data_IF_937962488807
#
_entry.id   IF_937962488807
#
_cell.length_a   1.000
_cell.length_b   1.000
_cell.length_c   1.000
_cell.angle_alpha   90.00
_cell.angle_beta   90.00
_cell.angle_gamma   90.00
#
_symmetry.space_group_name_H-M   'P 1'
#
loop_
_entity.id
_entity.type
_entity.pdbx_description
1 polymer ?
#
# COMPACT_ATOMS: atom_id res chain seq x y z
N UNK A 1 32.62 -25.28 -49.74
CA UNK A 1 31.11 -25.23 -49.67
C UNK A 1 31.21 -23.31 -49.16
N UNK A 2 31.48 -22.68 -50.06
CA UNK A 2 31.27 -21.14 -49.27
C UNK A 2 30.15 -20.34 -49.46
N UNK A 3 29.68 -19.79 -48.11
CA UNK A 3 27.87 -19.09 -48.31
C UNK A 3 28.43 -17.90 -48.41
N UNK A 4 27.47 -17.54 -49.47
CA UNK A 4 27.45 -16.02 -49.47
C UNK A 4 26.57 -15.63 -49.42
N UNK A 5 26.45 -14.78 -48.00
CA UNK A 5 25.72 -13.89 -47.04
C UNK A 5 25.28 -12.82 -48.37
N UNK A 6 23.99 -12.96 -48.28
CA UNK A 6 23.41 -12.04 -49.25
C UNK A 6 23.16 -10.68 -48.13
N UNK A 7 23.09 -9.51 -48.97
CA UNK A 7 22.31 -8.11 -48.40
C UNK A 7 21.36 -8.37 -47.73
N UNK A 8 20.40 -9.07 -48.38
CA UNK A 8 19.04 -9.08 -47.61
C UNK A 8 18.94 -10.42 -46.57
N UNK A 9 19.48 -11.55 -46.36
CA UNK A 9 20.29 -12.00 -45.32
C UNK A 9 20.69 -11.49 -44.10
N UNK A 10 21.72 -10.67 -44.16
CA UNK A 10 22.35 -9.14 -43.55
C UNK A 10 20.83 -8.39 -42.81
N UNK A 11 20.21 -7.49 -43.60
CA UNK A 11 19.46 -6.68 -43.24
C UNK A 11 18.52 -7.60 -42.33
N UNK A 12 17.59 -8.58 -42.78
CA UNK A 12 16.56 -9.63 -42.20
C UNK A 12 17.11 -10.25 -40.79
N UNK A 13 18.50 -10.02 -40.60
CA UNK A 13 19.15 -10.88 -39.26
C UNK A 13 19.32 -8.98 -38.41
N UNK A 14 19.37 -7.96 -38.84
CA UNK A 14 19.42 -6.77 -38.20
C UNK A 14 17.96 -5.90 -37.81
N UNK A 15 16.91 -6.73 -38.81
CA UNK A 15 15.83 -6.76 -38.21
C UNK A 15 15.29 -6.78 -37.26
N UNK A 16 15.93 -8.23 -37.12
CA UNK A 16 15.15 -9.39 -35.87
C UNK A 16 15.99 -9.08 -34.61
N UNK A 17 17.18 -8.82 -34.62
CA UNK A 17 18.16 -8.05 -33.91
C UNK A 17 17.59 -6.87 -33.04
N UNK A 18 17.36 -5.77 -33.54
CA UNK A 18 16.28 -4.74 -33.43
C UNK A 18 14.93 -5.02 -32.84
N UNK A 19 14.43 -5.97 -32.80
CA UNK A 19 13.24 -6.34 -32.74
C UNK A 19 13.47 -7.19 -31.18
N UNK A 20 14.35 -8.03 -31.23
CA UNK A 20 14.34 -8.20 -29.76
C UNK A 20 15.18 -7.75 -28.80
N UNK A 21 15.74 -6.76 -29.26
CA UNK A 21 16.51 -5.55 -28.03
C UNK A 21 15.52 -4.45 -27.83
N UNK A 22 14.15 -4.98 -28.06
CA UNK A 22 13.26 -3.70 -28.52
C UNK A 22 12.37 -3.85 -27.09
N UNK A 23 11.66 -5.81 -27.43
CA UNK A 23 11.54 -6.44 -26.03
C UNK A 23 12.14 -6.82 -24.77
N UNK A 24 13.32 -6.19 -24.57
CA UNK A 24 13.52 -6.64 -23.24
C UNK A 24 14.00 -5.17 -22.22
N UNK A 25 13.33 -4.34 -23.22
CA UNK A 25 13.33 -2.47 -22.42
C UNK A 25 11.84 -2.46 -21.90
N UNK A 26 10.89 -3.45 -22.30
CA UNK A 26 9.37 -3.27 -21.77
C UNK A 26 9.33 -3.30 -20.62
N UNK A 27 10.27 -4.66 -19.61
CA UNK A 27 9.58 -5.02 -18.62
C UNK A 27 10.26 -3.85 -16.97
N UNK A 28 9.54 -2.77 -17.38
CA UNK A 28 9.76 -1.70 -16.02
C UNK A 28 8.19 -2.22 -15.48
N UNK A 29 8.55 -3.19 -14.80
CA UNK A 29 7.51 -3.57 -13.89
C UNK A 29 6.93 -2.05 -13.02
N UNK A 30 5.43 -2.26 -13.03
CA UNK A 30 5.16 -0.79 -11.90
C UNK A 30 6.00 -0.94 -10.50
N UNK A 31 6.95 -0.17 -10.23
CA UNK A 31 7.36 0.02 -8.77
C UNK A 31 6.15 0.62 -8.17
N UNK A 32 5.93 -0.16 -7.05
CA UNK A 32 5.15 -0.06 -6.30
C UNK A 32 4.86 1.34 -5.36
N UNK A 33 5.02 2.74 -5.55
CA UNK A 33 5.54 4.11 -4.76
C UNK A 33 4.63 4.02 -3.53
N UNK A 34 4.75 3.65 -2.94
CA UNK A 34 4.05 3.02 -1.45
C UNK A 34 4.55 2.37 -0.25
N UNK A 35 3.62 2.67 0.91
CA UNK A 35 4.29 1.61 2.10
C UNK A 35 3.08 1.33 3.20
N UNK A 36 3.33 0.20 3.76
CA UNK A 36 2.79 0.05 4.87
C UNK A 36 3.65 -0.31 6.23
N UNK A 37 3.37 -0.43 7.37
CA UNK A 37 3.33 -0.70 8.59
C UNK A 37 3.36 -2.62 8.74
N UNK A 38 4.79 -3.06 8.62
CA UNK A 38 4.65 -4.75 9.26
C UNK A 38 5.32 -4.62 10.35
N UNK A 39 5.74 -3.61 11.54
CA UNK A 39 5.53 -3.92 12.76
C UNK A 39 5.10 -3.08 13.59
N UNK A 40 4.32 -2.88 14.94
CA UNK A 40 3.63 -4.10 14.75
C UNK A 40 2.52 -4.21 13.33
N UNK A 41 2.37 -5.40 12.94
CA UNK A 41 1.69 -5.47 11.82
C UNK A 41 0.22 -4.70 11.73
N UNK A 42 0.27 -3.93 10.54
CA UNK A 42 -1.34 -2.76 10.24
C UNK A 42 -2.45 -3.84 9.46
N UNK A 43 -3.79 -2.99 10.11
CA UNK A 43 -4.52 -3.95 9.69
C UNK A 43 -4.29 -4.48 8.28
N UNK A 44 -4.01 -3.74 7.17
CA UNK A 44 -4.19 -3.50 5.67
C UNK A 44 -2.49 -4.90 5.33
N UNK A 45 -2.03 -5.02 6.22
CA UNK A 45 -0.40 -5.74 6.35
C UNK A 45 -1.10 -7.07 6.26
N UNK A 46 -1.94 -7.29 8.20
CA UNK A 46 -2.47 -8.40 7.80
C UNK A 46 -3.91 -9.04 7.20
N UNK A 47 -4.49 -8.36 6.32
CA UNK A 47 -5.15 -9.14 4.95
C UNK A 47 -4.15 -9.53 4.24
N UNK A 48 -2.50 -8.38 3.63
CA UNK A 48 -2.37 -9.76 2.76
C UNK A 48 -1.37 -10.48 3.56
N UNK A 49 -1.73 -10.96 4.46
CA UNK A 49 -1.20 -11.92 5.12
C UNK A 49 -2.20 -13.19 5.43
N UNK A 50 -3.35 -12.93 4.96
CA UNK A 50 -4.62 -13.66 5.70
C UNK A 50 -4.87 -13.87 7.03
N UNK A 51 -4.60 -13.00 8.00
CA UNK A 51 -4.63 -12.96 9.32
C UNK A 51 -5.91 -12.09 9.28
N UNK A 52 -6.34 -11.17 8.58
CA UNK A 52 -8.04 -10.56 8.05
C UNK A 52 -8.98 -11.19 7.30
N UNK A 53 -9.45 -11.75 7.06
CA UNK A 53 -10.69 -12.20 6.15
C UNK A 53 -11.44 -11.05 5.57
N UNK A 54 -12.02 -10.98 4.29
CA UNK A 54 -12.29 -10.09 3.64
C UNK A 54 -12.44 -8.42 3.44
N UNK A 55 -10.91 -8.57 3.13
CA UNK A 55 -10.57 -7.76 2.69
C UNK A 55 -10.31 -6.86 1.52
N UNK A 56 -10.88 -7.26 0.45
CA UNK A 56 -11.41 -7.08 -1.11
C UNK A 56 -9.73 -6.77 -1.28
N UNK A 57 -9.71 -5.52 -2.15
CA UNK A 57 -8.62 -4.75 -2.98
C UNK A 57 -7.07 -5.08 -2.49
N UNK A 58 -7.29 -4.37 -1.00
CA UNK A 58 -6.28 -4.12 -0.01
C UNK A 58 -5.15 -5.29 -0.01
N UNK A 59 -5.74 -6.92 0.06
CA UNK A 59 -4.91 -7.95 0.04
C UNK A 59 -3.73 -7.94 -0.82
N UNK A 60 -3.95 -7.61 -1.75
CA UNK A 60 -2.68 -7.63 -2.94
C UNK A 60 -1.80 -6.23 -2.98
N UNK A 61 -2.78 -5.85 -2.25
CA UNK A 61 -1.74 -4.04 -1.93
C UNK A 61 -1.71 -3.14 -0.76
N UNK A 62 -1.49 -4.07 0.40
CA UNK A 62 -1.22 -3.13 1.48
C UNK A 62 -0.54 -2.11 1.50
N UNK A 63 0.19 -2.00 0.56
CA UNK A 63 0.90 -0.57 0.22
C UNK A 63 0.38 0.71 -0.17
N UNK A 64 -0.57 0.14 -0.92
CA UNK A 64 -1.59 1.56 -1.80
C UNK A 64 -2.31 2.36 -0.71
N UNK A 65 -2.65 2.21 0.32
CA UNK A 65 -3.54 2.91 1.11
C UNK A 65 -3.25 4.28 1.35
N UNK A 66 -3.76 5.32 0.32
CA UNK A 66 -3.33 6.76 -0.04
C UNK A 66 -4.26 7.53 0.22
N UNK A 67 -4.25 8.73 0.94
CA UNK A 67 -5.25 9.91 0.68
C UNK A 67 -4.62 11.01 0.95
N UNK A 68 -5.65 11.65 1.22
CA UNK A 68 -4.95 13.26 1.71
C UNK A 68 -4.39 13.00 2.63
N UNK A 69 -3.21 14.30 2.64
CA UNK A 69 -2.69 14.83 3.77
C UNK A 69 -3.38 15.94 4.55
N UNK A 70 -2.80 16.38 5.68
CA UNK A 70 -3.30 17.28 6.78
C UNK A 70 -4.87 16.94 7.79
N UNK A 71 -4.06 15.14 8.12
CA UNK A 71 -5.17 14.64 9.32
C UNK A 71 -4.95 15.32 10.64
N UNK A 72 -5.98 16.08 11.72
CA UNK A 72 -7.17 15.37 11.64
C UNK A 72 -7.58 16.94 10.77
N UNK A 73 -7.25 17.69 10.65
CA UNK A 73 -8.23 18.91 10.06
C UNK A 73 -8.57 18.97 8.56
N UNK A 74 -7.67 17.81 7.71
CA UNK A 74 -8.37 17.54 6.55
C UNK A 74 -7.60 16.01 6.26
N UNK A 75 -8.11 15.55 4.90
CA UNK A 75 -7.87 14.02 4.65
C UNK A 75 -8.89 13.35 4.79
N UNK A 76 -8.99 12.25 4.98
CA UNK A 76 -9.98 11.32 5.00
C UNK A 76 -11.20 11.82 5.47
N UNK A 77 -12.70 11.25 5.20
CA UNK A 77 -13.79 11.79 6.03
C UNK A 77 -13.97 10.68 7.21
N UNK A 78 -14.24 11.25 8.63
CA UNK A 78 -14.84 10.55 9.56
C UNK A 78 -15.73 9.29 8.59
N UNK A 79 -15.70 7.91 9.45
CA UNK A 79 -16.00 6.46 8.90
C UNK A 79 -15.31 6.25 7.67
N UNK A 80 -14.48 6.75 7.23
CA UNK A 80 -13.51 6.78 6.19
C UNK A 80 -11.92 6.93 6.21
N UNK A 81 -11.38 6.96 7.66
CA UNK A 81 -9.83 7.06 7.86
C UNK A 81 -9.25 5.77 7.20
N UNK A 82 -9.64 4.66 7.68
CA UNK A 82 -9.01 3.17 7.68
C UNK A 82 -8.76 2.69 6.07
N UNK A 83 -9.92 3.09 5.15
CA UNK A 83 -9.48 3.15 3.59
C UNK A 83 -8.86 4.09 3.10
N UNK A 84 -8.48 5.30 3.79
CA UNK A 84 -7.98 6.59 3.90
C UNK A 84 -8.93 7.02 2.38
N UNK A 85 -10.27 6.80 2.81
CA UNK A 85 -11.08 7.90 1.66
C UNK A 85 -11.10 6.89 0.12
N UNK A 86 -10.35 5.55 0.04
CA UNK A 86 -10.03 4.87 -1.00
C UNK A 86 -11.56 4.17 -1.52
N UNK A 87 -12.22 4.20 -2.22
CA UNK A 87 -12.99 3.29 -3.02
C UNK A 87 -12.64 1.54 -2.53
N UNK A 88 -11.84 1.21 -3.16
CA UNK A 88 -11.60 0.07 -3.36
C UNK A 88 -10.80 -0.97 -1.92
N UNK A 89 -11.05 0.04 -1.05
CA UNK A 89 -10.49 -0.53 0.28
C UNK A 89 -11.36 0.17 1.32
N UNK A 90 -12.90 0.12 1.37
CA UNK A 90 -13.72 0.24 2.02
C UNK A 90 -14.35 -0.95 3.00
N UNK A 91 -13.38 -1.93 2.79
CA UNK A 91 -13.77 -2.87 3.78
C UNK A 91 -12.81 -2.90 4.95
N UNK A 92 -11.64 -2.26 4.96
CA UNK A 92 -11.02 -1.73 5.69
C UNK A 92 -11.36 -0.88 6.91
N UNK A 93 -12.81 0.23 6.49
CA UNK A 93 -13.65 0.78 7.35
C UNK A 93 -14.49 0.42 7.96
N UNK A 94 -14.82 -1.04 8.17
CA UNK A 94 -15.73 -2.37 9.04
C UNK A 94 -14.98 -1.83 10.33
N UNK A 95 -16.13 -1.86 11.33
CA UNK A 95 -15.25 -1.53 12.96
C UNK A 95 -16.43 -2.25 13.95
N UNK A 96 -15.93 -2.83 14.30
CA UNK A 96 -16.50 -3.93 15.57
C UNK A 96 -15.58 -4.43 16.57
N UNK A 97 -16.01 -4.86 17.65
CA UNK A 97 -14.72 -5.41 18.94
C UNK A 97 -14.12 -6.79 18.24
N UNK A 98 -14.85 -7.42 17.23
CA UNK A 98 -13.97 -8.65 16.97
C UNK A 98 -13.73 -8.52 15.35
N UNK A 99 -13.95 -7.23 14.67
CA UNK A 99 -13.82 -7.90 13.33
C UNK A 99 -12.17 -7.96 12.63
N UNK A 100 -11.12 -7.17 13.25
CA UNK A 100 -9.76 -7.14 13.25
C UNK A 100 -9.02 -8.33 14.13
N UNK A 101 -7.74 -8.58 13.63
CA UNK A 101 -7.23 -9.77 14.21
C UNK A 101 -6.45 -8.38 15.23
N UNK A 102 -6.23 -8.51 16.28
CA UNK A 102 -5.24 -7.40 17.17
C UNK A 102 -4.03 -8.21 17.15
N UNK A 103 -2.71 -7.07 17.43
CA UNK A 103 -1.69 -7.16 17.31
C UNK A 103 -1.40 -6.49 19.08
N UNK A 104 -0.59 -7.30 20.27
CA UNK A 104 -0.67 -6.97 21.31
C UNK A 104 0.77 -6.22 21.38
N UNK A 105 1.01 -4.74 22.38
CA UNK A 105 0.73 -3.85 21.97
C UNK A 105 1.29 -3.47 23.56
N UNK A 106 2.66 -2.83 24.46
CA UNK A 106 2.44 -2.47 25.59
C UNK A 106 2.21 -1.15 25.84
N UNK A 107 2.03 -0.73 26.60
CA UNK A 107 2.24 0.81 26.83
C UNK A 107 3.96 1.14 26.89
N UNK A 108 3.87 2.86 26.73
CA UNK A 108 5.35 3.31 26.98
C UNK A 108 6.18 3.04 25.46
N UNK A 109 7.25 2.79 25.63
CA UNK A 109 8.26 2.65 24.20
C UNK A 109 7.71 1.98 23.23
N UNK A 110 7.73 2.01 21.89
CA UNK A 110 7.31 0.95 21.13
C UNK A 110 8.22 1.64 19.84
N UNK A 111 8.35 0.51 19.22
CA UNK A 111 9.09 1.08 17.97
C UNK A 111 7.96 0.41 16.45
N UNK A 112 8.04 0.93 15.51
CA UNK A 112 7.44 1.27 14.49
C UNK A 112 8.09 0.98 12.87
N UNK A 113 7.56 0.17 12.49
CA UNK A 113 8.51 -0.16 11.50
C UNK A 113 7.71 -0.31 10.06
N UNK A 114 8.07 1.01 9.36
CA UNK A 114 7.42 1.17 7.48
C UNK A 114 7.99 0.27 6.78
N UNK A 115 8.00 -0.46 5.84
CA UNK A 115 8.39 -0.99 4.61
C UNK A 115 8.09 -0.60 3.29
N UNK A 116 8.79 0.62 2.89
CA UNK A 116 8.63 1.11 1.83
C UNK A 116 8.77 0.70 0.37
N UNK A 117 8.22 0.30 -0.40
CA UNK A 117 8.48 -0.07 -1.57
C UNK A 117 8.74 1.26 -2.81
N UNK A 118 8.50 2.53 -2.51
CA UNK A 118 9.52 3.39 -3.29
C UNK A 118 9.53 4.28 -2.06
N UNK A 119 11.10 4.85 -2.11
CA UNK A 119 11.20 6.34 -1.08
C UNK A 119 10.85 7.28 -1.38
N UNK A 120 9.71 8.25 -0.89
CA UNK A 120 9.23 9.41 -1.82
C UNK A 120 9.81 10.61 -0.12
N UNK A 121 10.58 11.87 -0.63
CA UNK A 121 10.79 12.81 0.16
C UNK A 121 9.33 12.60 1.32
N UNK A 122 10.00 12.61 2.68
CA UNK A 122 8.49 12.59 3.62
C UNK A 122 8.81 13.95 4.34
N UNK A 123 7.71 14.44 4.86
CA UNK A 123 7.18 15.71 5.60
C UNK A 123 7.62 15.06 7.15
N UNK A 124 7.18 14.19 7.80
CA UNK A 124 6.82 13.59 8.66
C UNK A 124 6.49 12.09 9.01
N UNK A 125 6.15 11.53 9.84
CA UNK A 125 5.50 10.25 10.39
C UNK A 125 4.32 10.57 11.77
N UNK A 126 3.40 10.11 11.67
CA UNK A 126 2.63 10.64 12.93
C UNK A 126 1.65 9.35 13.12
N UNK A 127 1.43 9.26 14.49
CA UNK A 127 1.12 8.31 15.16
C UNK A 127 -0.37 8.79 16.08
N UNK A 128 -1.22 8.44 16.09
CA UNK A 128 -2.84 8.64 16.42
C UNK A 128 -3.03 7.13 17.44
N UNK A 129 -3.79 7.21 18.36
CA UNK A 129 -4.33 6.42 19.24
C UNK A 129 -5.81 6.68 19.59
N UNK A 130 -6.75 5.63 19.95
CA UNK A 130 -7.64 6.22 20.17
C UNK A 130 -8.01 6.13 21.17
N UNK A 131 -8.95 6.63 21.61
CA UNK A 131 -8.95 7.19 23.37
C UNK A 131 -10.01 6.05 24.37
N UNK A 132 -9.26 6.39 25.90
CA UNK A 132 -9.72 5.40 26.22
C UNK A 132 -11.53 5.31 26.42
N UNK A 133 -12.23 5.61 26.14
CA UNK A 133 -13.79 5.54 26.12
C UNK A 133 -14.20 5.20 24.87
N UNK A 134 -13.29 4.77 23.58
CA UNK A 134 -14.19 4.72 22.23
C UNK A 134 -15.08 3.76 22.52
N UNK A 135 -15.80 3.62 21.52
CA UNK A 135 -16.74 2.88 20.84
C UNK A 135 -16.02 1.82 19.96
N UNK A 136 -15.76 0.62 20.07
CA UNK A 136 -14.87 -0.68 19.02
C UNK A 136 -15.78 -0.69 18.47
N UNK A 137 -16.95 -0.68 18.33
CA UNK A 137 -18.54 -1.53 17.93
C UNK A 137 -19.10 0.29 16.36
N UNK A 138 -18.20 1.25 16.49
CA UNK A 138 -18.72 2.55 16.43
C UNK A 138 -17.46 2.52 14.95
N UNK A 139 -18.16 3.18 13.59
CA UNK A 139 -16.62 3.67 12.86
C UNK A 139 -15.89 4.43 13.38
N UNK A 140 -14.44 4.46 12.80
CA UNK A 140 -13.48 5.37 13.17
C UNK A 140 -13.70 6.96 12.73
N UNK A 141 -13.98 7.46 13.49
CA UNK A 141 -13.88 9.45 13.68
C UNK A 141 -12.53 10.09 14.02
N UNK A 142 -12.29 11.38 13.66
CA UNK A 142 -11.45 12.11 13.78
C UNK A 142 -11.81 13.19 15.41
N UNK A 143 -10.90 13.15 16.45
CA UNK A 143 -11.50 14.09 16.98
C UNK A 143 -10.74 15.32 17.11
N UNK A 144 -11.32 16.58 16.49
CA UNK A 144 -10.43 17.78 15.88
C UNK A 144 -10.41 18.43 16.93
N UNK A 145 -11.03 18.43 18.57
CA UNK A 145 -11.06 19.24 19.33
C UNK A 145 -10.56 18.51 20.35
N UNK A 146 -8.95 18.30 20.61
CA UNK A 146 -8.60 18.50 22.22
C UNK A 146 -8.25 19.20 22.49
N UNK A 147 -8.47 19.64 23.77
CA UNK A 147 -8.35 20.98 24.92
C UNK A 147 -6.85 21.46 24.81
#
# INVERSE_FOLDING_TARGET
MKIKLSFAMLSLAILVLISVISFANANTLPNPMHGYIDFPSSRAYLCSLGKNGNCGQVMVEPQSVEGRKGFPRRGPADGKIASAGHRWFGELDEQSATRWTKVDVSPGKNTFHWTLTAPHRTTGWEYFITKQDWDPNAPLVAIINYP
#
